data_IF_603209732786
#
_entry.id   IF_603209732786
#
_cell.length_a   1.000
_cell.length_b   1.000
_cell.length_c   1.000
_cell.angle_alpha   90.00
_cell.angle_beta   90.00
_cell.angle_gamma   90.00
#
_symmetry.space_group_name_H-M   'P 1'
#
loop_
_entity.id
_entity.type
_entity.pdbx_description
1 polymer ?
#
# COMPACT_ATOMS: atom_id res chain seq x y z
N UNK A 1 23.23 -39.38 4.52
CA UNK A 1 22.53 -38.95 6.07
C UNK A 1 20.54 -38.91 5.58
N UNK A 2 20.20 -38.30 4.54
CA UNK A 2 18.80 -38.75 4.13
C UNK A 2 18.59 -40.35 3.86
N UNK A 3 19.16 -40.79 3.09
CA UNK A 3 18.61 -42.01 2.91
C UNK A 3 18.16 -43.16 4.71
N UNK A 4 18.99 -42.84 5.63
CA UNK A 4 18.88 -43.48 6.67
C UNK A 4 17.67 -42.99 7.29
N UNK A 5 17.78 -41.09 7.60
CA UNK A 5 16.44 -40.65 8.03
C UNK A 5 14.85 -41.26 7.16
N UNK A 6 15.27 -41.55 6.25
CA UNK A 6 13.72 -42.09 5.42
C UNK A 6 13.25 -43.66 5.82
N UNK A 7 15.03 -44.37 6.37
CA UNK A 7 14.73 -45.76 6.59
C UNK A 7 14.10 -45.92 8.01
N UNK A 8 14.57 -44.81 9.17
CA UNK A 8 14.34 -44.41 10.27
C UNK A 8 12.58 -44.38 10.59
N UNK A 9 12.40 -43.33 9.80
CA UNK A 9 10.86 -43.37 9.46
C UNK A 9 10.29 -44.51 9.14
N UNK A 10 10.21 -44.94 7.87
CA UNK A 10 9.55 -46.17 7.48
C UNK A 10 9.79 -47.46 8.51
N UNK A 11 10.78 -47.68 9.32
CA UNK A 11 11.25 -48.70 10.31
C UNK A 11 10.01 -48.43 11.28
N UNK A 12 9.38 -46.82 11.72
CA UNK A 12 8.74 -46.46 13.20
C UNK A 12 7.52 -46.40 12.63
N UNK A 13 7.10 -46.19 11.34
CA UNK A 13 5.60 -46.24 11.06
C UNK A 13 4.69 -47.37 11.63
N UNK A 14 5.51 -48.91 11.79
CA UNK A 14 5.45 -50.09 12.57
C UNK A 14 5.45 -50.06 13.45
N UNK A 15 5.82 -49.33 14.32
CA UNK A 15 6.41 -49.69 15.89
C UNK A 15 5.36 -49.39 16.34
N UNK A 16 4.60 -48.31 16.37
CA UNK A 16 3.77 -47.83 17.56
C UNK A 16 4.60 -47.49 18.83
N UNK A 17 3.85 -46.77 20.18
CA UNK A 17 2.59 -46.85 19.99
C UNK A 17 1.81 -45.20 19.25
N UNK A 18 0.84 -45.28 18.68
CA UNK A 18 0.30 -44.16 17.72
C UNK A 18 0.18 -42.83 18.50
N UNK A 19 0.44 -42.50 19.48
CA UNK A 19 0.04 -41.11 20.60
C UNK A 19 0.21 -40.57 20.38
N UNK A 20 0.20 -39.17 20.94
CA UNK A 20 0.47 -37.32 21.25
C UNK A 20 1.77 -36.87 20.37
N UNK A 21 2.50 -38.45 20.86
CA UNK A 21 4.07 -37.85 20.81
C UNK A 21 4.20 -38.19 19.24
N UNK A 22 3.98 -39.23 18.35
CA UNK A 22 3.75 -39.47 17.11
C UNK A 22 3.08 -38.80 16.45
N UNK A 23 1.70 -38.06 16.46
CA UNK A 23 1.41 -37.12 15.99
C UNK A 23 2.71 -35.34 16.31
N UNK A 24 3.18 -35.32 16.75
CA UNK A 24 3.86 -34.66 17.43
C UNK A 24 5.62 -34.48 16.03
N UNK A 25 5.78 -35.95 16.23
CA UNK A 25 6.97 -35.88 15.37
C UNK A 25 6.05 -35.49 13.50
N UNK A 26 5.14 -36.20 13.21
CA UNK A 26 4.63 -35.93 12.03
C UNK A 26 4.52 -34.42 11.75
N UNK A 27 4.10 -33.65 12.28
CA UNK A 27 4.15 -31.99 12.50
C UNK A 27 5.69 -31.40 11.97
N UNK A 28 6.42 -32.41 12.50
CA UNK A 28 7.91 -31.56 12.57
C UNK A 28 8.52 -31.81 11.73
N UNK A 29 8.34 -33.17 10.73
CA UNK A 29 8.52 -33.50 10.09
C UNK A 29 7.80 -32.91 8.40
N UNK A 30 6.60 -32.32 8.64
CA UNK A 30 6.05 -31.85 7.80
C UNK A 30 6.61 -30.21 7.70
N UNK A 31 6.68 -29.87 8.70
CA UNK A 31 7.78 -28.49 9.05
C UNK A 31 8.74 -28.59 8.14
N UNK A 32 9.88 -29.12 8.44
CA UNK A 32 11.30 -29.34 7.84
C UNK A 32 11.21 -29.69 6.37
N UNK A 33 10.23 -30.02 5.95
CA UNK A 33 9.96 -30.12 4.04
C UNK A 33 9.35 -28.47 4.02
N UNK A 34 8.49 -28.05 4.56
CA UNK A 34 7.93 -26.58 4.45
C UNK A 34 8.85 -25.44 4.53
N UNK A 35 9.93 -25.78 5.53
CA UNK A 35 11.35 -25.14 5.70
C UNK A 35 12.02 -25.16 4.86
N UNK A 36 12.80 -26.42 3.66
CA UNK A 36 13.06 -26.77 3.14
C UNK A 36 12.36 -26.36 1.47
N UNK A 37 10.99 -25.34 1.63
CA UNK A 37 10.11 -25.61 -0.11
C UNK A 37 10.29 -26.44 -0.60
N UNK A 38 10.32 -27.81 -0.15
CA UNK A 38 9.57 -29.07 -1.00
C UNK A 38 8.31 -29.03 -1.29
N UNK A 39 7.52 -28.87 -1.95
CA UNK A 39 6.40 -29.06 -2.30
C UNK A 39 5.35 -30.19 -2.28
N UNK A 40 3.85 -30.08 -1.27
CA UNK A 40 3.22 -31.18 -0.78
C UNK A 40 3.25 -32.54 -1.85
N UNK A 41 3.20 -31.76 -3.19
CA UNK A 41 3.27 -32.59 -3.91
C UNK A 41 4.05 -33.74 -3.90
N UNK A 42 5.55 -33.49 -3.96
CA UNK A 42 6.55 -34.58 -3.85
C UNK A 42 6.63 -35.31 -2.60
N UNK A 43 5.89 -34.83 -1.51
CA UNK A 43 5.48 -35.82 -0.57
C UNK A 43 4.59 -37.15 -0.76
N UNK A 44 3.49 -36.37 -1.24
CA UNK A 44 2.42 -37.64 -1.77
C UNK A 44 2.82 -38.39 -2.60
N UNK A 45 3.48 -37.77 -3.48
CA UNK A 45 3.89 -38.87 -4.83
C UNK A 45 5.36 -39.54 -4.33
N UNK A 46 5.94 -39.56 -3.20
CA UNK A 46 6.78 -40.43 -2.44
C UNK A 46 5.51 -41.69 -1.48
N UNK A 47 4.95 -40.64 -0.94
CA UNK A 47 3.87 -41.67 0.24
C UNK A 47 3.55 -43.12 -0.92
N UNK A 48 2.83 -42.28 -2.26
CA UNK A 48 1.92 -43.22 -3.06
C UNK A 48 2.97 -44.63 -3.75
N UNK A 49 4.36 -43.77 -3.79
CA UNK A 49 5.84 -45.40 -4.27
C UNK A 49 6.15 -46.20 -3.24
N UNK A 50 5.88 -45.74 -1.91
CA UNK A 50 5.82 -46.17 -0.80
C UNK A 50 4.80 -47.48 -0.37
N UNK A 51 3.71 -46.57 -0.52
CA UNK A 51 2.04 -47.21 -0.61
C UNK A 51 1.99 -48.71 -1.88
N UNK A 52 2.77 -48.95 -3.34
CA UNK A 52 2.43 -49.57 -3.82
C UNK A 52 3.75 -50.48 -2.92
N UNK A 53 5.01 -50.15 -2.99
CA UNK A 53 6.01 -51.41 -2.47
C UNK A 53 5.37 -51.88 -1.00
N UNK A 54 4.74 -51.69 -0.17
CA UNK A 54 4.53 -52.12 0.94
C UNK A 54 3.30 -52.82 0.61
N UNK A 55 2.24 -52.89 0.04
CA UNK A 55 0.96 -53.63 -0.55
C UNK A 55 1.09 -54.33 -1.44
N UNK A 56 2.69 -53.90 -2.51
CA UNK A 56 3.20 -55.97 -3.16
C UNK A 56 3.61 -56.60 -2.32
N UNK A 57 4.51 -55.90 -1.59
CA UNK A 57 5.07 -57.13 -0.26
C UNK A 57 3.96 -57.84 0.83
N UNK A 58 3.14 -57.27 1.20
CA UNK A 58 2.37 -57.86 1.25
C UNK A 58 1.39 -58.78 0.74
N UNK A 59 1.36 -58.96 -0.59
CA UNK A 59 0.76 -60.00 -1.37
C UNK A 59 1.76 -61.19 -1.88
N UNK A 60 3.05 -60.62 -1.59
CA UNK A 60 3.70 -62.23 -1.73
C UNK A 60 4.28 -63.00 -0.63
N UNK A 61 4.11 -62.44 0.88
CA UNK A 61 4.45 -62.91 1.70
C UNK A 61 3.27 -63.55 2.17
N UNK A 62 2.05 -62.85 1.97
CA UNK A 62 0.98 -63.56 3.03
C UNK A 62 -0.07 -64.01 1.90
N UNK A 63 -0.01 -65.20 2.32
CA UNK A 63 -1.13 -66.27 1.37
C UNK A 63 -2.32 -66.28 1.45
N UNK A 64 -2.74 -65.90 2.82
CA UNK A 64 -4.36 -65.93 3.48
C UNK A 64 -4.60 -64.55 3.06
N UNK A 65 -5.77 -64.81 2.09
CA UNK A 65 -6.58 -63.73 1.71
C UNK A 65 -7.24 -62.52 2.33
N UNK A 66 -7.70 -62.92 3.66
CA UNK A 66 -8.47 -62.48 4.47
C UNK A 66 -7.64 -61.87 5.26
N UNK A 67 -6.64 -62.83 5.81
CA UNK A 67 -5.37 -61.44 6.74
C UNK A 67 -4.79 -60.55 5.96
N UNK A 68 -4.58 -60.89 4.72
CA UNK A 68 -4.17 -60.20 3.73
C UNK A 68 -4.68 -58.90 3.43
N UNK A 69 -6.16 -59.10 2.82
CA UNK A 69 -6.62 -57.64 3.08
C UNK A 69 -6.76 -56.81 4.47
N UNK A 70 -6.86 -57.50 5.31
CA UNK A 70 -6.77 -56.87 6.57
C UNK A 70 -5.64 -55.90 7.02
N UNK A 71 -4.66 -56.22 6.50
CA UNK A 71 -3.22 -55.73 6.81
C UNK A 71 -3.22 -54.92 5.60
N UNK A 72 -3.48 -54.68 4.89
CA UNK A 72 -3.67 -54.06 3.11
C UNK A 72 -4.25 -52.28 3.61
N UNK A 73 -5.68 -52.71 4.17
CA UNK A 73 -6.46 -51.66 5.03
C UNK A 73 -5.90 -51.32 5.72
N UNK A 74 -5.12 -51.92 6.81
CA UNK A 74 -4.34 -51.37 8.27
C UNK A 74 -2.82 -50.40 7.56
N UNK A 75 -2.44 -50.85 6.60
CA UNK A 75 -1.68 -49.92 5.88
C UNK A 75 -2.06 -48.99 5.00
N UNK A 76 -2.91 -48.93 4.51
CA UNK A 76 -3.64 -47.98 3.93
C UNK A 76 -3.95 -46.31 5.03
N UNK A 77 -4.53 -46.91 5.88
CA UNK A 77 -4.80 -46.06 7.27
C UNK A 77 -4.06 -45.36 7.72
N UNK A 78 -2.88 -46.21 7.64
CA UNK A 78 -1.35 -45.81 8.60
C UNK A 78 -0.61 -44.78 7.67
N UNK A 79 -0.72 -45.60 6.36
CA UNK A 79 -0.58 -43.97 5.55
C UNK A 79 -0.99 -42.79 5.37
N UNK A 80 -2.05 -42.97 4.54
CA UNK A 80 -3.28 -41.69 4.96
C UNK A 80 -3.37 -40.77 6.17
N UNK A 81 -3.18 -41.58 7.21
CA UNK A 81 -3.53 -40.74 8.31
C UNK A 81 -1.67 -39.51 8.37
N UNK A 82 -0.56 -40.71 8.10
CA UNK A 82 0.78 -40.40 8.42
C UNK A 82 0.67 -38.72 7.31
N UNK A 83 0.39 -38.97 5.64
CA UNK A 83 0.44 -38.22 5.16
C UNK A 83 -0.18 -37.20 5.00
N UNK A 84 -1.87 -37.15 5.55
CA UNK A 84 -2.68 -35.96 6.12
C UNK A 84 -2.06 -35.05 6.78
N UNK A 85 -1.55 -36.11 8.58
CA UNK A 85 -1.06 -34.71 9.09
C UNK A 85 0.15 -34.15 8.35
N UNK A 86 1.23 -34.74 7.79
CA UNK A 86 2.32 -34.20 7.58
C UNK A 86 2.17 -32.64 6.22
N UNK A 87 0.75 -33.14 5.46
CA UNK A 87 0.49 -32.24 4.32
C UNK A 87 -0.32 -31.03 4.71
N UNK A 88 -0.71 -31.34 6.18
CA UNK A 88 -1.76 -30.43 6.57
C UNK A 88 -1.03 -29.14 7.13
N UNK A 89 0.51 -30.13 8.01
CA UNK A 89 1.82 -28.89 8.79
C UNK A 89 2.12 -27.72 7.53
N UNK A 90 1.95 -28.30 6.20
CA UNK A 90 2.61 -27.00 5.25
C UNK A 90 1.54 -26.11 5.12
N UNK A 91 0.21 -25.81 5.26
CA UNK A 91 -0.68 -24.72 5.38
C UNK A 91 -0.75 -24.14 6.69
N UNK A 92 -0.30 -24.43 7.90
CA UNK A 92 -0.14 -23.86 8.96
C UNK A 92 1.39 -23.16 8.86
N UNK A 93 2.22 -23.45 8.09
CA UNK A 93 3.31 -22.60 8.05
C UNK A 93 3.35 -21.25 6.72
N UNK A 94 2.72 -21.97 6.01
CA UNK A 94 2.39 -20.73 4.98
C UNK A 94 1.37 -19.78 5.31
N UNK A 95 0.47 -20.15 6.03
CA UNK A 95 -0.48 -19.11 6.79
C UNK A 95 0.36 -18.34 7.35
N UNK A 96 1.49 -19.01 9.09
CA UNK A 96 2.09 -18.22 9.75
C UNK A 96 2.42 -16.60 8.97
N UNK A 97 3.75 -17.67 8.00
CA UNK A 97 4.32 -16.58 7.05
C UNK A 97 3.62 -15.50 6.23
N UNK A 98 2.46 -16.24 5.16
CA UNK A 98 1.93 -15.18 4.91
C UNK A 98 0.65 -14.11 5.36
N UNK A 99 0.26 -14.41 6.66
CA UNK A 99 -0.47 -13.24 7.37
C UNK A 99 0.15 -12.66 7.96
N UNK A 100 1.74 -12.54 8.28
CA UNK A 100 2.92 -11.67 8.65
C UNK A 100 2.40 -10.92 7.87
N UNK A 101 3.59 -11.32 6.36
CA UNK A 101 3.44 -10.60 5.03
C UNK A 101 2.42 -9.64 5.17
N UNK A 102 1.08 -10.33 4.81
CA UNK A 102 -0.27 -9.41 4.57
C UNK A 102 -1.16 -8.78 5.36
N UNK A 103 -0.59 -8.84 6.78
CA UNK A 103 -1.12 -8.03 8.23
C UNK A 103 -0.09 -6.93 7.76
N UNK A 104 1.45 -6.99 7.48
CA UNK A 104 2.12 -5.59 7.66
C UNK A 104 1.59 -4.80 6.33
N UNK A 105 1.36 -5.59 5.05
CA UNK A 105 0.66 -4.78 4.04
C UNK A 105 -0.57 -4.20 4.44
N UNK A 106 -1.69 -5.03 4.83
CA UNK A 106 -2.41 -3.90 5.11
C UNK A 106 -2.55 -2.73 6.20
N UNK A 107 -2.06 -3.16 6.98
CA UNK A 107 -1.22 -2.37 8.13
C UNK A 107 -0.68 -1.19 7.37
N UNK A 108 0.02 -1.47 6.70
CA UNK A 108 0.66 0.13 6.10
C UNK A 108 -0.32 0.48 5.63
N UNK A 109 -0.76 0.00 4.40
CA UNK A 109 -2.07 0.56 3.63
C UNK A 109 -3.38 1.74 4.56
N UNK A 110 -3.73 0.92 5.60
CA UNK A 110 -4.65 1.60 6.25
C UNK A 110 -3.66 2.42 7.21
N UNK A 111 -2.92 2.02 7.76
CA UNK A 111 -2.04 3.76 8.02
C UNK A 111 -1.86 4.69 7.24
N UNK A 112 -1.70 4.39 6.05
CA UNK A 112 -1.40 5.56 5.27
C UNK A 112 -2.61 6.29 4.91
N UNK A 113 -4.01 5.63 4.71
CA UNK A 113 -4.94 6.08 4.69
C UNK A 113 -5.52 6.67 5.48
N UNK A 114 -5.16 6.68 6.96
CA UNK A 114 -6.07 7.28 7.89
C UNK A 114 -4.81 8.24 8.17
N UNK A 115 -3.50 8.31 7.92
CA UNK A 115 -2.35 9.57 8.40
C UNK A 115 -2.65 10.45 6.84
N UNK A 116 -3.01 9.89 5.44
CA UNK A 116 -4.03 10.71 4.61
C UNK A 116 -4.60 11.49 4.84
N UNK A 117 -5.61 11.18 5.45
CA UNK A 117 -6.71 11.70 5.45
C UNK A 117 -6.64 12.53 6.81
N UNK A 118 -6.32 12.66 7.93
CA UNK A 118 -5.44 13.24 9.22
C UNK A 118 -4.88 14.66 8.68
N UNK A 119 -4.04 14.43 7.87
CA UNK A 119 -3.31 15.33 6.83
C UNK A 119 -4.23 16.28 6.11
N UNK A 120 -5.39 15.98 5.60
CA UNK A 120 -6.44 16.69 4.57
C UNK A 120 -6.89 17.60 5.68
N UNK A 121 -7.22 16.94 6.79
CA UNK A 121 -8.43 17.67 7.79
C UNK A 121 -7.10 18.50 8.37
N UNK A 122 -5.81 18.79 8.36
CA UNK A 122 -4.95 19.39 8.96
C UNK A 122 -4.80 20.47 7.99
N UNK A 123 -4.89 20.40 7.01
CA UNK A 123 -4.26 21.04 5.55
C UNK A 123 -5.38 22.10 5.53
N UNK A 124 -6.77 21.79 5.30
CA UNK A 124 -8.48 22.56 5.56
C UNK A 124 -8.13 23.43 6.87
N UNK A 125 -8.28 23.05 7.88
CA UNK A 125 -8.07 23.96 8.73
C UNK A 125 -7.28 24.78 8.86
N UNK A 126 -5.86 24.57 8.54
CA UNK A 126 -4.99 25.66 8.63
C UNK A 126 -4.50 26.52 7.62
N UNK A 127 -5.73 26.57 5.88
CA UNK A 127 -6.42 27.23 5.54
C UNK A 127 -7.15 28.03 6.09
N UNK A 128 -8.14 27.45 6.56
CA UNK A 128 -9.50 28.85 7.00
C UNK A 128 -8.80 29.29 7.67
N UNK A 129 -7.82 29.10 9.12
CA UNK A 129 -7.14 29.92 9.83
C UNK A 129 -6.12 31.16 9.31
N UNK A 130 -5.35 30.75 8.24
CA UNK A 130 -5.06 32.06 7.25
C UNK A 130 -5.79 32.77 6.68
N UNK A 131 -6.68 32.42 6.15
CA UNK A 131 -8.11 32.85 5.44
C UNK A 131 -8.43 33.94 6.42
N UNK A 132 -9.07 33.72 7.56
CA UNK A 132 -9.51 34.50 8.51
C UNK A 132 -7.82 35.58 8.73
N UNK A 133 -7.08 35.19 8.73
CA UNK A 133 -5.96 36.53 9.05
C UNK A 133 -5.87 37.59 7.96
N UNK A 134 -5.75 36.77 6.73
CA UNK A 134 -5.76 37.42 5.07
C UNK A 134 -7.07 38.65 5.41
N UNK A 135 -8.23 38.06 5.77
CA UNK A 135 -9.47 38.57 5.97
C UNK A 135 -9.18 40.19 6.73
N UNK A 136 -8.58 39.69 8.42
CA UNK A 136 -8.10 40.84 8.77
C UNK A 136 -7.24 42.09 8.29
N UNK A 137 -6.12 41.22 7.92
CA UNK A 137 -5.18 42.43 7.09
C UNK A 137 -5.49 42.87 6.03
N UNK A 138 -6.71 42.62 5.33
CA UNK A 138 -7.51 43.60 3.99
C UNK A 138 -7.73 44.26 4.87
N UNK A 139 -9.35 44.44 6.11
CA UNK A 139 -9.49 45.47 6.67
C UNK A 139 -8.67 46.47 7.13
N UNK A 140 -7.74 46.16 7.83
CA UNK A 140 -6.66 47.02 8.08
C UNK A 140 -6.12 47.71 7.42
N UNK A 141 -6.05 46.87 5.83
CA UNK A 141 -5.66 48.05 4.47
C UNK A 141 -6.17 49.04 3.99
N UNK A 142 -7.48 48.90 3.93
CA UNK A 142 -8.89 49.94 3.80
C UNK A 142 -8.95 50.79 4.73
N UNK A 143 -9.24 50.52 5.86
CA UNK A 143 -8.70 51.05 7.28
C UNK A 143 -7.74 52.84 7.32
N UNK A 144 -6.19 51.92 6.39
CA UNK A 144 -5.20 52.42 6.31
C UNK A 144 -5.15 53.67 5.15
N UNK A 145 -5.86 52.90 4.12
CA UNK A 145 -6.15 53.99 2.68
C UNK A 145 -6.92 55.00 3.15
N UNK A 146 -7.87 54.84 4.24
CA UNK A 146 -8.90 56.07 4.44
C UNK A 146 -8.52 57.23 5.20
N UNK A 147 -6.77 56.67 5.77
CA UNK A 147 -5.88 57.60 6.65
C UNK A 147 -4.71 58.56 5.40
N UNK A 148 -4.98 58.45 4.31
CA UNK A 148 -4.24 59.39 3.33
C UNK A 148 -3.18 58.97 2.67
N UNK A 149 -2.94 57.82 2.77
CA UNK A 149 -1.91 57.16 1.88
C UNK A 149 -2.65 56.14 0.86
N UNK A 150 -3.06 56.97 -0.23
CA UNK A 150 -4.14 56.12 -1.28
C UNK A 150 -3.64 55.68 -2.42
N UNK A 151 -2.08 55.84 -2.52
CA UNK A 151 -1.11 55.24 -3.85
C UNK A 151 -0.86 54.15 -3.37
N UNK A 152 -0.37 54.01 -2.05
CA UNK A 152 0.29 52.93 -1.31
C UNK A 152 -0.70 52.09 -0.58
N UNK A 153 -1.89 52.62 -0.18
CA UNK A 153 -2.83 52.29 0.33
C UNK A 153 -3.68 51.22 -1.00
N UNK A 154 -3.78 51.22 -2.23
CA UNK A 154 -4.33 50.93 -2.91
C UNK A 154 -3.61 49.58 -3.18
N UNK A 155 -2.76 49.57 -3.33
CA UNK A 155 -1.37 48.36 -3.75
C UNK A 155 -1.41 47.39 -2.87
N UNK A 156 -1.35 48.21 -1.46
CA UNK A 156 -1.67 46.89 -0.55
C UNK A 156 -2.62 46.16 -0.63
N UNK A 157 -4.39 46.85 -0.77
CA UNK A 157 -5.16 45.95 -0.47
C UNK A 157 -5.61 45.36 -2.01
N UNK A 158 -5.39 46.14 -3.09
CA UNK A 158 -5.23 44.97 -4.00
C UNK A 158 -3.93 43.55 -4.08
N UNK A 159 -3.40 44.14 -3.20
CA UNK A 159 -2.48 42.52 -2.92
C UNK A 159 -2.40 41.37 -1.69
N UNK A 160 -3.66 42.21 -1.10
CA UNK A 160 -4.31 41.23 0.20
C UNK A 160 -5.47 40.26 -0.62
N UNK A 161 -6.27 41.42 -1.23
CA UNK A 161 -7.09 40.75 -2.46
C UNK A 161 -6.52 38.96 -3.26
N UNK A 162 -5.54 39.77 -3.85
CA UNK A 162 -5.14 38.68 -4.51
C UNK A 162 -4.71 37.43 -3.59
N UNK A 163 -4.15 37.67 -2.58
CA UNK A 163 -3.44 36.41 -1.65
C UNK A 163 -4.79 35.90 -1.06
N UNK A 164 -6.09 36.23 -1.20
CA UNK A 164 -7.16 36.01 -0.26
C UNK A 164 -7.97 35.12 -1.53
N UNK A 165 -7.74 35.56 -3.29
CA UNK A 165 -8.67 34.68 -3.65
C UNK A 165 -7.36 33.16 -4.02
N UNK A 166 -6.55 33.69 -4.05
CA UNK A 166 -5.51 32.32 -4.38
C UNK A 166 -5.85 31.37 -2.68
N UNK A 167 -6.22 32.05 -1.42
CA UNK A 167 -6.49 31.29 -0.31
C UNK A 167 -7.33 30.71 -0.67
N UNK A 168 -9.12 31.12 -0.94
CA UNK A 168 -9.79 30.42 -1.82
C UNK A 168 -10.05 29.35 -2.86
N UNK A 169 -9.10 29.76 -4.04
CA UNK A 169 -8.86 28.39 -4.68
C UNK A 169 -8.09 27.24 -4.15
N UNK A 170 -7.18 27.37 -3.56
CA UNK A 170 -6.58 26.15 -2.71
C UNK A 170 -7.86 25.82 -1.47
N UNK A 171 -8.65 26.39 -0.98
CA UNK A 171 -9.23 25.73 -0.46
C UNK A 171 -10.85 25.11 -1.33
N UNK A 172 -11.47 25.60 -1.76
CA UNK A 172 -11.88 24.51 -3.32
C UNK A 172 -11.23 23.52 -3.53
N UNK A 173 -9.98 23.33 -4.15
CA UNK A 173 -9.25 22.73 -4.47
C UNK A 173 -8.94 21.68 -3.20
N UNK A 174 -8.84 21.77 -1.75
CA UNK A 174 -8.50 20.81 -1.14
C UNK A 174 -10.25 20.24 -0.41
N UNK A 175 -10.98 21.39 -0.60
CA UNK A 175 -12.49 20.46 -0.10
C UNK A 175 -12.75 19.53 -1.34
N UNK A 176 -12.69 19.64 -2.64
CA UNK A 176 -13.08 19.17 -3.72
C UNK A 176 -12.48 17.36 -3.85
N UNK A 177 -11.07 17.68 -2.98
CA UNK A 177 -10.32 16.27 -2.73
C UNK A 177 -10.71 15.66 -1.50
N UNK A 178 -10.97 16.52 -0.62
CA UNK A 178 -12.08 15.77 0.29
C UNK A 178 -13.18 14.77 0.20
N UNK A 179 -14.18 15.91 -0.96
CA UNK A 179 -15.13 15.03 -1.41
C UNK A 179 -15.02 13.58 -2.24
N UNK A 180 -13.80 13.46 -2.61
CA UNK A 180 -13.43 12.32 -3.66
C UNK A 180 -12.77 12.58 -5.06
N UNK A 181 -12.97 14.15 -4.96
CA UNK A 181 -12.12 14.57 -6.78
C UNK A 181 -10.38 14.33 -6.94
N UNK A 182 -10.09 14.27 -7.98
CA UNK A 182 -9.08 14.33 -8.12
C UNK A 182 -7.88 15.50 -7.85
N UNK A 183 -7.00 15.17 -7.76
CA UNK A 183 -6.16 16.40 -7.19
C UNK A 183 -5.52 17.03 -8.36
N UNK A 184 -6.13 17.83 -8.92
CA UNK A 184 -5.85 18.79 -10.14
C UNK A 184 -4.71 19.31 -10.06
N UNK A 185 -3.49 19.41 -10.60
CA UNK A 185 -2.17 19.62 -10.70
C UNK A 185 -2.11 21.30 -11.16
N UNK A 186 -3.39 21.28 -12.01
CA UNK A 186 -3.34 22.41 -12.74
C UNK A 186 -3.77 23.57 -11.84
N UNK A 187 -4.46 23.21 -10.22
CA UNK A 187 -5.01 24.58 -9.76
C UNK A 187 -3.89 24.82 -8.66
N UNK A 188 -2.87 24.66 -8.82
CA UNK A 188 -1.81 24.74 -8.64
C UNK A 188 -0.66 25.51 -9.27
N UNK A 189 -0.46 25.00 -10.69
CA UNK A 189 0.14 26.08 -11.08
C UNK A 189 -0.54 27.26 -11.84
N UNK A 190 -2.06 26.93 -11.55
CA UNK A 190 -3.17 28.36 -11.67
C UNK A 190 -2.52 29.37 -10.06
N UNK A 191 -2.33 29.11 -9.18
CA UNK A 191 -1.92 29.83 -8.57
C UNK A 191 -0.90 30.08 -8.24
N UNK A 192 0.08 29.54 -8.91
CA UNK A 192 1.75 29.82 -8.99
C UNK A 192 1.64 31.19 -9.97
N UNK A 193 0.68 30.98 -11.15
CA UNK A 193 1.02 32.29 -12.29
C UNK A 193 0.08 33.10 -11.69
N UNK A 194 -0.73 33.27 -10.87
CA UNK A 194 -1.53 34.32 -10.42
C UNK A 194 -0.44 35.40 -9.34
N UNK A 195 0.06 34.71 -8.62
CA UNK A 195 1.00 34.91 -7.47
C UNK A 195 2.18 35.99 -8.45
N UNK A 196 2.95 35.08 -9.79
CA UNK A 196 3.55 36.03 -10.78
C UNK A 196 2.98 37.01 -10.96
N UNK A 197 2.08 37.13 -11.18
CA UNK A 197 1.37 38.34 -11.99
C UNK A 197 0.54 39.55 -11.17
N UNK A 198 1.17 39.12 -9.94
CA UNK A 198 1.08 40.12 -8.62
C UNK A 198 2.27 40.62 -8.18
N UNK A 199 3.39 39.89 -8.51
CA UNK A 199 4.72 40.33 -8.43
C UNK A 199 4.59 41.38 -9.51
N UNK A 200 4.26 40.82 -11.00
CA UNK A 200 4.83 41.66 -11.55
C UNK A 200 3.77 43.01 -11.54
N UNK A 201 2.93 43.25 -11.12
CA UNK A 201 1.96 43.70 -11.14
C UNK A 201 2.29 44.63 -10.01
N UNK A 202 3.16 44.46 -8.53
CA UNK A 202 3.78 45.17 -7.67
C UNK A 202 4.79 46.25 -8.37
N UNK A 203 5.71 45.07 -8.71
CA UNK A 203 6.93 45.49 -9.41
C UNK A 203 6.65 47.15 -10.46
N UNK A 204 5.69 46.48 -11.73
CA UNK A 204 5.40 47.60 -12.30
C UNK A 204 4.52 48.89 -12.00
N UNK A 205 3.83 49.17 -10.77
CA UNK A 205 3.24 49.98 -10.15
C UNK A 205 4.15 50.80 -9.69
N UNK A 206 4.97 50.22 -8.38
CA UNK A 206 5.85 50.85 -7.68
C UNK A 206 7.08 51.31 -8.61
N UNK A 207 7.37 51.32 -9.94
CA UNK A 207 8.18 51.92 -10.69
C UNK A 207 9.71 51.38 -10.67
N UNK A 208 9.62 50.84 -10.18
CA UNK A 208 10.78 49.61 -9.34
C UNK A 208 11.76 48.84 -11.09
N UNK A 209 12.92 48.43 -10.83
CA UNK A 209 13.92 48.11 -12.05
C UNK A 209 13.81 47.69 -13.17
N UNK A 210 13.29 47.93 -14.12
CA UNK A 210 13.14 47.55 -15.37
C UNK A 210 13.26 46.10 -15.73
N UNK A 211 14.40 45.93 -15.36
CA UNK A 211 15.13 44.32 -15.71
C UNK A 211 14.78 43.22 -14.86
N UNK A 212 14.34 43.75 -13.62
CA UNK A 212 13.18 42.88 -12.96
C UNK A 212 11.78 42.59 -13.50
N UNK A 213 10.82 43.75 -14.14
CA UNK A 213 9.98 43.28 -14.98
C UNK A 213 10.22 42.39 -16.34
N UNK A 214 11.03 42.47 -17.15
CA UNK A 214 11.36 41.89 -18.36
C UNK A 214 11.42 40.58 -17.47
N UNK A 215 12.14 39.81 -16.64
CA UNK A 215 12.30 38.39 -16.11
C UNK A 215 11.06 37.77 -15.58
N UNK A 216 9.92 38.71 -14.69
CA UNK A 216 8.79 38.33 -14.61
C UNK A 216 7.73 38.07 -15.49
N UNK A 217 8.15 38.68 -16.72
CA UNK A 217 7.20 38.51 -18.12
C UNK A 217 7.43 37.11 -18.24
N UNK A 218 8.98 36.97 -19.14
CA UNK A 218 9.27 35.91 -19.46
C UNK A 218 9.07 34.53 -18.19
N UNK A 219 8.83 34.82 -17.49
CA UNK A 219 8.38 33.38 -16.40
C UNK A 219 7.09 32.99 -16.71
N UNK A 220 5.82 34.72 -16.62
CA UNK A 220 4.67 33.97 -16.89
C UNK A 220 4.32 33.35 -18.24
N UNK A 221 5.01 33.24 -19.11
CA UNK A 221 5.07 33.30 -20.84
C UNK A 221 5.39 31.60 -20.21
N UNK A 222 6.29 31.45 -19.66
CA UNK A 222 6.81 30.14 -19.47
C UNK A 222 5.62 29.12 -18.74
N UNK A 223 5.25 29.55 -17.64
CA UNK A 223 4.24 28.94 -16.59
C UNK A 223 2.86 28.83 -17.32
N UNK A 224 2.25 30.04 -18.55
CA UNK A 224 1.61 29.82 -19.09
C UNK A 224 1.28 28.50 -19.69
N UNK A 225 2.60 28.35 -20.30
CA UNK A 225 2.39 27.46 -21.60
C UNK A 225 2.44 26.07 -20.86
N UNK A 226 3.57 25.72 -19.49
CA UNK A 226 2.74 24.57 -18.85
C UNK A 226 1.59 24.44 -17.86
N UNK A 227 1.01 25.51 -17.67
CA UNK A 227 -0.75 25.29 -17.22
C UNK A 227 -1.29 24.86 -18.39
N UNK A 228 -1.27 25.06 -20.08
CA UNK A 228 -1.89 24.81 -20.93
C UNK A 228 -1.61 23.02 -20.99
N UNK A 229 -0.38 22.80 -21.10
CA UNK A 229 0.22 21.84 -21.23
C UNK A 229 -0.63 20.41 -20.05
N UNK A 230 -0.42 20.93 -19.12
CA UNK A 230 -0.57 20.58 -17.93
C UNK A 230 -2.59 19.94 -18.32
N UNK A 231 -3.76 21.07 -18.26
CA UNK A 231 -4.68 20.87 -18.32
C UNK A 231 -5.13 20.37 -19.87
N UNK A 232 -4.59 20.52 -21.12
CA UNK A 232 -4.27 19.11 -21.44
C UNK A 232 -4.16 17.90 -21.97
N UNK A 233 -3.32 17.64 -20.45
CA UNK A 233 -2.66 16.27 -20.32
C UNK A 233 -4.20 15.64 -19.34
N UNK A 234 -4.97 16.36 -18.34
CA UNK A 234 -5.86 16.19 -17.44
C UNK A 234 -6.99 15.80 -18.35
N UNK A 235 -7.14 16.36 -19.03
CA UNK A 235 -8.60 16.50 -20.31
C UNK A 235 -8.49 14.96 -20.74
N UNK A 236 -7.05 14.36 -21.25
CA UNK A 236 -7.01 13.17 -21.72
C UNK A 236 -7.20 11.93 -20.84
N UNK A 237 -7.46 12.06 -19.72
CA UNK A 237 -7.29 11.25 -18.51
C UNK A 237 -8.83 10.91 -18.31
N UNK A 238 -9.88 11.43 -18.59
CA UNK A 238 -11.03 11.79 -17.93
C UNK A 238 -11.89 11.08 -19.31
N UNK A 239 -11.72 10.24 -19.79
CA UNK A 239 -13.26 9.36 -20.67
C UNK A 239 -14.28 9.59 -20.03
#
# INVERSE_FOLDING_TARGET
ELPSKHKHWLLNLFKGPYDNNYYIRLIKIGRVHAEKQISPHFVSSTMNKIRRMLIDLLSEEIEDRIYRTKLKVAVHKLLDINLDVITSSYVEEEIEQFSTAFKLKSTLVSFAERFSSTMNLVLIFSLIMITLGVVGLFFYDIYRMFQGDLSHGIITALGSLLILWVLIELMNTEIAHLKGGKFNISVFIGVALVAFIRDLMVTTLKHEKLELAYYLVAAILILGVVYWLVIRSEARKNP
#
